data_IF_474797390507
#
_entry.id   IF_474797390507
#
_cell.length_a   1.000
_cell.length_b   1.000
_cell.length_c   1.000
_cell.angle_alpha   90.00
_cell.angle_beta   90.00
_cell.angle_gamma   90.00
#
_symmetry.space_group_name_H-M   'P 1'
#
loop_
_entity.id
_entity.type
_entity.pdbx_description
1 polymer ?
#
# COMPACT_ATOMS: atom_id res chain seq x y z
N UNK A 1 -5.83 -16.34 19.60
CA UNK A 1 -5.99 -15.47 18.07
C UNK A 1 -6.04 -16.67 17.26
N UNK A 2 -6.91 -16.36 16.00
CA UNK A 2 -6.69 -17.59 15.74
C UNK A 2 -5.41 -16.61 13.88
N UNK A 3 -4.84 -17.82 13.47
CA UNK A 3 -4.00 -17.56 12.53
C UNK A 3 -4.29 -16.56 11.49
N UNK A 4 -6.23 -16.96 11.28
CA UNK A 4 -6.41 -16.07 10.02
C UNK A 4 -6.44 -14.43 10.47
N UNK A 5 -6.86 -14.04 11.95
CA UNK A 5 -6.96 -12.65 12.57
C UNK A 5 -5.72 -12.49 12.86
N UNK A 6 -4.62 -12.70 12.91
CA UNK A 6 -2.89 -12.41 12.75
C UNK A 6 -2.65 -12.38 11.10
N UNK A 7 -3.18 -12.70 10.40
CA UNK A 7 -2.94 -12.21 9.11
C UNK A 7 -3.42 -10.74 8.78
N UNK A 8 -4.98 -10.82 9.30
CA UNK A 8 -5.61 -9.71 8.34
C UNK A 8 -5.02 -8.31 9.25
N UNK A 9 -4.79 -8.61 10.52
CA UNK A 9 -3.93 -7.54 11.70
C UNK A 9 -2.62 -7.46 10.74
N UNK A 10 -2.10 -7.84 10.76
CA UNK A 10 -0.62 -7.45 9.71
C UNK A 10 -1.08 -7.01 8.45
N UNK A 11 -1.96 -8.02 7.53
CA UNK A 11 -2.47 -6.48 6.11
C UNK A 11 -2.82 -5.31 6.66
N UNK A 12 -3.60 -5.32 7.44
CA UNK A 12 -4.04 -3.97 7.83
C UNK A 12 -2.98 -2.94 8.09
N UNK A 13 -2.00 -3.62 9.16
CA UNK A 13 -0.95 -2.52 9.80
C UNK A 13 -0.04 -1.99 8.56
N UNK A 14 -0.02 -3.12 7.84
CA UNK A 14 1.01 -3.06 6.90
C UNK A 14 0.46 -1.83 5.66
N UNK A 15 -0.47 -2.27 5.12
CA UNK A 15 -1.26 -0.89 4.33
C UNK A 15 -1.56 0.98 5.06
N UNK A 16 -1.80 0.28 6.49
CA UNK A 16 -1.53 1.86 7.11
C UNK A 16 -0.14 2.54 7.23
N UNK A 17 0.79 1.53 7.34
CA UNK A 17 1.93 2.35 6.90
C UNK A 17 2.78 2.43 6.18
N UNK A 18 1.84 1.62 4.77
CA UNK A 18 2.09 2.53 3.15
C UNK A 18 1.59 3.61 3.17
N UNK A 19 0.18 3.90 3.49
CA UNK A 19 -0.30 4.77 3.45
C UNK A 19 0.31 6.26 4.24
N UNK A 20 0.86 6.12 5.11
CA UNK A 20 1.60 7.09 6.36
C UNK A 20 2.92 7.12 5.39
N UNK A 21 3.83 6.30 4.46
CA UNK A 21 4.35 6.84 3.66
C UNK A 21 4.56 7.50 2.82
N UNK A 22 3.49 7.52 2.20
CA UNK A 22 3.00 8.09 1.18
C UNK A 22 2.84 9.69 1.74
N UNK A 23 1.67 9.89 2.67
CA UNK A 23 1.57 11.07 3.18
C UNK A 23 3.03 11.64 4.05
N UNK A 24 3.91 11.05 4.25
CA UNK A 24 5.38 11.32 4.83
C UNK A 24 6.26 12.25 3.26
N UNK A 25 5.99 10.97 2.32
CA UNK A 25 6.37 11.88 1.13
C UNK A 25 6.39 13.41 0.28
N UNK A 26 4.27 13.16 0.54
CA UNK A 26 4.46 14.42 0.44
C UNK A 26 4.74 15.90 1.28
N UNK A 27 4.67 15.25 2.78
CA UNK A 27 5.23 15.96 3.78
C UNK A 27 6.05 16.64 3.45
N UNK A 28 7.43 15.64 3.57
CA UNK A 28 8.80 15.52 3.00
C UNK A 28 8.94 16.84 1.58
N UNK A 29 7.84 16.47 0.73
CA UNK A 29 7.70 17.47 -0.51
C UNK A 29 7.63 19.07 -0.32
N UNK A 30 6.82 18.97 0.49
CA UNK A 30 6.58 20.41 1.08
C UNK A 30 7.55 20.94 1.63
N UNK A 31 8.44 20.01 2.87
CA UNK A 31 9.32 20.85 3.53
C UNK A 31 10.36 21.19 2.89
N UNK A 32 10.67 20.68 1.50
CA UNK A 32 12.13 20.64 0.93
C UNK A 32 13.07 19.52 1.24
N UNK A 33 12.82 18.85 2.19
CA UNK A 33 13.35 17.76 2.75
C UNK A 33 13.83 16.60 1.48
N UNK A 34 14.75 15.77 1.95
CA UNK A 34 14.99 14.58 1.26
C UNK A 34 13.51 13.34 0.51
N UNK A 35 12.88 13.33 -0.44
CA UNK A 35 12.26 13.01 -0.90
C UNK A 35 12.54 11.33 -0.29
N UNK A 36 11.05 10.23 -0.37
CA UNK A 36 11.31 9.06 -0.17
C UNK A 36 11.75 8.73 -1.87
N UNK A 37 12.51 7.60 -1.98
CA UNK A 37 12.99 7.00 -3.36
C UNK A 37 11.33 6.55 -4.00
N UNK A 38 11.17 6.38 -5.50
CA UNK A 38 10.00 6.49 -6.12
C UNK A 38 9.93 4.87 -6.17
N UNK A 39 11.38 3.90 -6.10
CA UNK A 39 11.55 2.83 -6.28
C UNK A 39 10.79 2.38 -4.71
N UNK A 40 11.22 2.30 -3.65
CA UNK A 40 10.54 2.04 -2.26
C UNK A 40 9.00 2.20 -2.18
N UNK A 41 8.27 3.09 -2.48
CA UNK A 41 7.09 3.74 -2.79
C UNK A 41 6.50 2.72 -3.15
N UNK A 42 7.11 2.32 -5.16
CA UNK A 42 6.20 1.28 -5.88
C UNK A 42 6.40 0.20 -4.88
N UNK A 43 8.00 -0.38 -4.28
CA UNK A 43 8.16 -1.47 -4.15
C UNK A 43 7.34 -2.13 -2.92
N UNK A 44 6.74 -1.13 -2.15
CA UNK A 44 5.64 -1.09 -0.56
C UNK A 44 4.58 -1.46 -1.22
N UNK A 45 3.93 -0.98 -2.44
CA UNK A 45 2.74 -1.06 -3.40
C UNK A 45 2.68 -2.71 -3.64
N UNK A 46 3.73 -3.31 -4.23
CA UNK A 46 4.07 -4.40 -4.56
C UNK A 46 3.84 -5.73 -3.66
N UNK A 47 4.67 -5.18 -2.34
CA UNK A 47 4.60 -6.32 -1.36
C UNK A 47 3.04 -5.96 -0.62
N UNK A 48 1.80 -6.45 -1.04
CA UNK A 48 0.59 -6.39 -0.01
C UNK A 48 0.06 -4.79 0.44
N UNK A 49 0.85 -3.41 -0.24
CA UNK A 49 0.39 -2.30 -0.03
C UNK A 49 -0.35 -1.26 -1.15
N UNK A 50 -1.62 -2.40 -1.78
CA UNK A 50 -2.10 -2.13 -2.61
C UNK A 50 -3.33 -0.62 -2.35
N UNK A 51 -4.03 -1.33 -0.97
CA UNK A 51 -4.85 -0.37 -0.44
C UNK A 51 -4.04 0.82 -0.22
N UNK A 52 -3.23 1.07 0.77
CA UNK A 52 -2.48 1.92 1.61
C UNK A 52 -1.98 2.90 0.48
N UNK A 53 -1.28 2.28 -0.55
CA UNK A 53 -0.50 2.85 -1.40
C UNK A 53 -1.43 3.41 -2.67
N UNK A 54 -2.35 3.51 -3.30
CA UNK A 54 -4.12 3.87 -3.45
C UNK A 54 -4.56 5.03 -3.17
N UNK A 55 -4.89 4.45 -1.53
CA UNK A 55 -5.72 5.29 -0.68
C UNK A 55 -4.48 6.93 -0.38
N UNK A 56 -3.19 6.50 -0.17
CA UNK A 56 -2.53 6.90 0.00
C UNK A 56 -2.08 8.21 -1.12
N UNK A 57 -2.02 7.59 -2.48
CA UNK A 57 -2.28 8.41 -3.75
C UNK A 57 -3.35 9.20 -4.17
N UNK A 58 -4.35 9.18 -3.75
CA UNK A 58 -5.36 9.81 -3.76
C UNK A 58 -5.89 10.74 -2.94
N UNK A 59 -5.51 10.53 -1.20
CA UNK A 59 -5.69 11.55 -0.34
C UNK A 59 -4.87 12.68 -0.66
N UNK A 60 -3.80 11.92 -0.79
CA UNK A 60 -2.38 13.12 -0.72
C UNK A 60 -2.61 14.08 -2.22
N UNK A 61 -3.17 13.20 -3.01
CA UNK A 61 -2.90 14.19 -4.93
C UNK A 61 -1.24 13.87 -5.03
N UNK A 62 -0.93 12.63 -4.79
CA UNK A 62 0.81 12.95 -4.98
C UNK A 62 1.06 11.82 -6.24
N UNK A 63 1.46 12.37 -7.26
CA UNK A 63 2.11 11.45 -8.02
C UNK A 63 0.95 10.83 -9.04
N UNK A 64 0.12 11.58 -9.04
CA UNK A 64 -1.20 10.57 -9.76
C UNK A 64 -1.03 10.75 -11.44
N UNK A 65 0.02 11.88 -11.28
CA UNK A 65 0.38 12.05 -13.11
C UNK A 65 1.40 10.91 -13.57
N UNK A 66 1.38 9.97 -12.98
CA UNK A 66 2.95 8.92 -13.16
C UNK A 66 2.12 7.75 -13.74
N UNK A 67 1.80 7.33 -15.24
CA UNK A 67 1.48 6.50 -15.66
C UNK A 67 1.61 5.08 -14.57
N UNK A 68 3.07 5.17 -14.70
CA UNK A 68 3.77 3.69 -13.59
C UNK A 68 2.98 3.85 -12.07
N UNK A 69 3.39 4.86 -11.23
CA UNK A 69 1.99 5.10 -10.30
C UNK A 69 1.13 4.28 -10.53
N UNK A 70 0.30 4.01 -11.01
CA UNK A 70 -1.11 4.14 -11.42
C UNK A 70 -1.18 2.32 -11.81
N UNK A 71 -0.39 1.89 -12.42
CA UNK A 71 -0.31 0.54 -12.89
C UNK A 71 0.51 -0.34 -11.60
N UNK A 72 1.45 0.08 -11.00
CA UNK A 72 1.66 -0.01 -9.62
C UNK A 72 0.20 -0.22 -8.51
N UNK A 73 -0.40 0.43 -8.50
CA UNK A 73 -1.49 0.73 -7.68
C UNK A 73 -2.38 -0.34 -7.79
N UNK A 74 -2.48 -0.58 -9.30
CA UNK A 74 -3.69 -1.68 -9.49
C UNK A 74 -3.09 -3.31 -9.53
N UNK A 75 -1.99 -3.44 -9.56
CA UNK A 75 -1.14 -4.60 -9.41
C UNK A 75 -1.37 -4.94 -7.55
N UNK A 76 -1.28 -3.62 -7.21
CA UNK A 76 -0.59 -4.29 -5.68
C UNK A 76 -2.45 -4.11 -5.13
N UNK A 77 -3.32 -3.54 -5.74
CA UNK A 77 -4.76 -3.76 -5.23
C UNK A 77 -5.12 -4.97 -5.45
N UNK A 78 -4.54 -5.65 -6.85
CA UNK A 78 -5.12 -7.02 -7.42
C UNK A 78 -4.64 -7.84 -6.25
N UNK A 79 -3.21 -8.10 -5.90
CA UNK A 79 -2.15 -8.94 -5.14
C UNK A 79 -3.04 -8.69 -3.60
N UNK A 80 -3.78 -7.66 -3.11
CA UNK A 80 -4.40 -7.39 -1.63
C UNK A 80 -5.44 -8.48 -1.66
N UNK A 81 -6.25 -8.26 -2.85
CA UNK A 81 -7.60 -9.03 -3.02
C UNK A 81 -7.17 -10.47 -3.10
N UNK A 82 -6.53 -11.41 -4.21
CA UNK A 82 -5.96 -12.28 -4.22
C UNK A 82 -5.52 -12.49 -2.58
N UNK A 83 -4.60 -12.18 -1.65
CA UNK A 83 -4.51 -12.73 -0.70
C UNK A 83 -5.50 -12.68 0.13
N UNK A 84 -6.63 -11.33 0.11
CA UNK A 84 -7.53 -11.55 0.98
C UNK A 84 -8.40 -12.68 0.77
N UNK A 85 -8.37 -13.23 -0.83
CA UNK A 85 -9.32 -14.07 -1.01
C UNK A 85 -8.65 -15.60 -0.46
N UNK A 86 -7.85 -15.46 -0.72
CA UNK A 86 -6.75 -17.08 0.23
C UNK A 86 -7.00 -17.10 1.26
N UNK A 87 -6.69 -15.99 2.21
CA UNK A 87 -7.13 -16.02 4.08
C UNK A 87 -8.73 -16.22 3.82
N UNK A 88 -9.75 -15.87 3.43
CA UNK A 88 -10.35 -15.90 3.69
C UNK A 88 -11.72 -17.32 3.44
N UNK A 89 -10.88 -17.99 2.73
CA UNK A 89 -11.57 -19.58 1.55
C UNK A 89 -10.36 -20.32 1.92
N UNK A 90 -9.03 -20.18 2.41
CA UNK A 90 -8.11 -21.20 2.28
C UNK A 90 -7.74 -21.38 3.66
N UNK A 91 -7.46 -20.89 4.32
CA UNK A 91 -7.95 -20.42 5.95
C UNK A 91 -8.92 -20.73 6.71
N UNK A 92 -9.90 -20.78 6.40
CA UNK A 92 -11.11 -21.59 7.17
C UNK A 92 -11.51 -22.38 7.32
N UNK A 93 -10.53 -23.78 6.81
CA UNK A 93 -10.45 -25.12 7.05
C UNK A 93 -9.27 -24.98 8.11
#
# INVERSE_FOLDING_TARGET
>A
MTLKQVLLSVLLVWNIVVLCAYGLDKHKAIRHRRRISEKTLLFQTLILGGIGASLGGAVFRHKIKKWYFRLCWLLGLLNDFVMLYLILTKLSD
#
